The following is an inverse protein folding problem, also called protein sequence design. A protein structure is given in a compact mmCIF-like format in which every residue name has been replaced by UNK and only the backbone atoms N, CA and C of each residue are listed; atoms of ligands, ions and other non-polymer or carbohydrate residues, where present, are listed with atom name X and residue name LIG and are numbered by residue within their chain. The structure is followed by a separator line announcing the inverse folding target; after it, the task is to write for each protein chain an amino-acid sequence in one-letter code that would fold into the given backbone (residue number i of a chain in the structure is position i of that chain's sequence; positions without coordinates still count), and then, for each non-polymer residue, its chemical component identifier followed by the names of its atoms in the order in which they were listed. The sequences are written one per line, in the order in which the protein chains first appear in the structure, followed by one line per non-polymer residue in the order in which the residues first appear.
data_IF_839628309997
#
_entry.id   IF_839628309997
#
_cell.length_a   1.000
_cell.length_b   1.000
_cell.length_c   1.000
_cell.angle_alpha   90.00
_cell.angle_beta   90.00
_cell.angle_gamma   90.00
#
_symmetry.space_group_name_H-M   'P 1'
#
loop_
_entity.id
_entity.type
_entity.pdbx_description
1 polymer ?
#
# COMPACT_ATOMS: atom_id res chain seq x y z
N UNK A 1 -13.83 12.42 -41.61
CA UNK A 1 -14.88 11.92 -41.32
C UNK A 1 -14.52 10.72 -39.79
N UNK A 2 -14.11 11.27 -38.94
CA UNK A 2 -13.48 10.15 -37.56
C UNK A 2 -15.30 9.74 -37.32
N UNK A 3 -14.68 7.88 -37.72
CA UNK A 3 -15.83 6.93 -37.23
C UNK A 3 -16.18 7.23 -35.35
N UNK A 4 -17.16 7.49 -34.82
CA UNK A 4 -16.54 7.97 -33.44
C UNK A 4 -17.19 6.41 -32.70
N UNK A 5 -17.31 5.63 -33.36
CA UNK A 5 -17.68 4.02 -32.24
C UNK A 5 -16.06 3.65 -32.23
N UNK A 6 -15.86 2.30 -31.46
CA UNK A 6 -15.06 1.38 -31.21
C UNK A 6 -14.69 1.01 -32.51
N UNK A 7 -13.73 0.60 -33.10
CA UNK A 7 -12.98 -0.15 -33.82
C UNK A 7 -12.06 -1.16 -33.54
N UNK A 8 -11.71 -2.00 -34.39
CA UNK A 8 -10.92 -3.16 -34.06
C UNK A 8 -9.61 -2.96 -34.97
N UNK A 9 -8.42 -3.13 -34.47
CA UNK A 9 -7.32 -3.12 -35.60
C UNK A 9 -6.56 -4.02 -35.09
N UNK A 10 -5.83 -4.85 -36.40
CA UNK A 10 -4.75 -5.71 -36.32
C UNK A 10 -3.72 -5.64 -36.78
N UNK A 11 -2.62 -5.76 -35.72
CA UNK A 11 -0.96 -5.81 -35.71
C UNK A 11 -0.49 -6.59 -35.74
N UNK A 12 0.62 -6.59 -36.77
CA UNK A 12 1.50 -7.63 -36.67
C UNK A 12 2.82 -7.01 -36.03
N UNK A 13 3.53 -8.04 -35.37
CA UNK A 13 4.60 -7.28 -35.16
C UNK A 13 5.87 -7.34 -35.83
N UNK A 14 6.48 -6.26 -35.68
CA UNK A 14 7.71 -6.05 -36.71
C UNK A 14 9.02 -6.11 -35.53
N UNK A 15 9.91 -5.95 -35.95
CA UNK A 15 11.42 -6.11 -35.19
C UNK A 15 11.78 -4.89 -34.35
N UNK A 16 10.89 -4.45 -34.56
CA UNK A 16 10.92 -3.03 -33.65
C UNK A 16 9.29 -3.52 -32.38
N UNK A 17 8.80 -4.22 -32.36
CA UNK A 17 7.65 -4.61 -31.81
C UNK A 17 6.41 -4.15 -32.68
N UNK A 18 5.49 -4.14 -31.04
CA UNK A 18 4.39 -3.23 -31.71
C UNK A 18 4.24 -1.91 -32.64
N UNK A 19 5.00 -1.12 -31.84
CA UNK A 19 5.15 0.30 -32.55
C UNK A 19 4.70 1.30 -31.76
N UNK A 20 4.00 1.16 -30.45
CA UNK A 20 3.43 2.36 -29.62
C UNK A 20 3.47 1.81 -28.18
N UNK A 21 3.36 2.77 -27.08
CA UNK A 21 3.33 2.82 -26.30
C UNK A 21 1.87 3.04 -25.67
N UNK A 22 2.06 2.21 -24.20
CA UNK A 22 0.03 2.14 -23.28
C UNK A 22 0.49 3.05 -22.30
N UNK A 23 -0.37 3.83 -21.84
CA UNK A 23 -0.59 4.68 -20.87
C UNK A 23 -1.69 4.44 -20.09
N UNK A 24 -1.93 4.55 -18.81
CA UNK A 24 -3.15 4.66 -18.08
C UNK A 24 -2.98 4.76 -16.54
N UNK A 25 -4.04 4.05 -15.35
CA UNK A 25 -4.45 3.54 -14.64
C UNK A 25 -3.28 2.02 -13.69
N UNK A 26 -3.22 2.50 -12.33
CA UNK A 26 -2.16 1.33 -12.43
C UNK A 26 -3.13 0.66 -11.24
N UNK A 27 -4.15 0.80 -10.71
CA UNK A 27 -5.10 0.23 -9.78
C UNK A 27 -6.38 0.22 -10.81
N UNK A 28 -6.78 -1.33 -10.24
CA UNK A 28 -8.15 -1.57 -10.91
C UNK A 28 -9.44 -1.34 -10.50
N UNK A 29 -10.31 -0.88 -11.37
CA UNK A 29 -11.78 -0.76 -11.26
C UNK A 29 -11.44 1.13 -11.70
N UNK A 30 -12.59 2.25 -10.60
CA UNK A 30 -12.24 3.43 -10.59
C UNK A 30 -13.75 4.00 -11.16
N UNK A 31 -13.64 5.51 -11.19
CA UNK A 31 -14.76 6.19 -11.42
C UNK A 31 -15.11 6.25 -12.92
N UNK A 32 -16.29 6.10 -13.48
CA UNK A 32 -17.06 5.71 -15.12
C UNK A 32 -16.52 7.50 -15.65
N UNK A 33 -15.67 7.44 -16.65
CA UNK A 33 -15.30 8.56 -17.64
C UNK A 33 -16.60 8.43 -18.78
N UNK A 34 -16.78 9.18 -19.38
CA UNK A 34 -17.06 9.69 -20.71
C UNK A 34 -16.15 9.94 -21.62
N UNK A 35 -16.76 9.15 -22.65
CA UNK A 35 -15.52 9.24 -23.92
C UNK A 35 -16.67 9.52 -24.72
N UNK A 36 -16.69 10.38 -26.16
CA UNK A 36 -17.59 10.27 -27.11
C UNK A 36 -19.26 10.21 -26.77
N UNK A 37 -19.41 10.30 -25.32
CA UNK A 37 -21.05 10.45 -24.94
C UNK A 37 -21.57 9.06 -24.33
N UNK A 38 -20.55 8.05 -24.03
CA UNK A 38 -20.62 6.96 -23.73
C UNK A 38 -19.36 6.51 -22.39
N UNK A 39 -20.82 6.03 -21.52
CA UNK A 39 -19.52 5.92 -20.14
C UNK A 39 -19.28 4.83 -20.15
N UNK A 40 -17.79 4.50 -19.63
CA UNK A 40 -16.76 3.65 -19.26
C UNK A 40 -16.17 3.66 -18.33
N UNK A 41 -15.24 2.37 -17.95
CA UNK A 41 -14.58 2.12 -16.82
C UNK A 41 -13.66 2.63 -17.15
N UNK A 42 -12.60 3.28 -16.55
CA UNK A 42 -11.32 3.92 -16.99
C UNK A 42 -10.50 2.66 -17.75
N UNK A 43 -10.18 3.59 -19.11
CA UNK A 43 -9.20 2.93 -20.25
C UNK A 43 -7.85 3.26 -19.94
N UNK A 44 -7.01 2.45 -20.60
CA UNK A 44 -5.78 2.56 -21.15
C UNK A 44 -6.18 3.17 -22.26
N UNK A 45 -4.74 4.05 -22.57
CA UNK A 45 -4.73 5.12 -23.65
C UNK A 45 -3.41 4.17 -24.84
N UNK A 46 -3.55 5.09 -26.13
CA UNK A 46 -1.86 4.68 -26.71
C UNK A 46 -1.11 6.09 -26.40
N UNK A 47 -0.24 6.43 -25.62
CA UNK A 47 0.37 7.76 -25.40
C UNK A 47 1.67 8.20 -26.36
N UNK A 48 2.05 7.21 -26.93
CA UNK A 48 2.68 7.57 -28.58
C UNK A 48 2.72 6.34 -29.31
N UNK A 49 3.07 6.68 -30.98
CA UNK A 49 2.99 5.81 -31.71
C UNK A 49 4.84 6.50 -32.43
N UNK A 50 4.74 4.70 -33.00
CA UNK A 50 6.10 4.69 -34.00
C UNK A 50 5.98 5.04 -35.16
N UNK A 51 6.47 6.38 -35.71
CA UNK A 51 6.12 6.78 -36.90
C UNK A 51 6.58 5.57 -37.93
N UNK A 52 5.95 5.69 -39.10
CA UNK A 52 6.19 4.02 -39.71
C UNK A 52 6.46 2.66 -39.23
N UNK A 53 6.00 2.28 -38.00
CA UNK A 53 5.77 1.09 -37.07
C UNK A 53 4.80 0.68 -37.72
N UNK A 54 4.55 -0.87 -36.44
CA UNK A 54 3.54 -1.81 -37.01
C UNK A 54 1.93 -0.58 -36.50
N UNK A 55 1.97 -0.72 -35.36
CA UNK A 55 0.69 -0.04 -35.17
C UNK A 55 0.36 1.35 -36.00
N UNK A 56 1.69 2.23 -36.73
CA UNK A 56 1.29 3.14 -37.39
C UNK A 56 0.15 2.67 -38.48
N UNK A 57 1.37 1.86 -39.23
CA UNK A 57 0.82 1.27 -40.40
C UNK A 57 -0.84 0.72 -40.38
N UNK A 58 -0.79 -0.17 -39.14
CA UNK A 58 -2.13 -0.30 -38.77
C UNK A 58 -3.49 0.45 -38.14
N UNK A 59 -2.87 1.81 -38.34
CA UNK A 59 -3.87 3.13 -37.85
C UNK A 59 -4.53 3.46 -36.68
N UNK A 60 -3.43 2.97 -35.80
CA UNK A 60 -3.06 3.44 -34.69
C UNK A 60 -2.86 4.60 -34.40
N UNK A 61 -3.55 5.13 -33.41
CA UNK A 61 -3.47 7.07 -33.15
C UNK A 61 -2.97 7.44 -31.82
N UNK A 62 -2.47 8.21 -31.52
CA UNK A 62 -2.31 8.67 -30.21
C UNK A 62 -3.43 9.18 -29.62
N UNK A 63 -3.40 8.74 -28.33
CA UNK A 63 -4.86 9.17 -27.66
C UNK A 63 -6.07 8.22 -27.97
N UNK A 64 -5.39 6.78 -28.11
CA UNK A 64 -7.26 5.99 -29.10
C UNK A 64 -6.67 4.98 -27.77
N UNK A 65 -8.48 5.04 -27.03
CA UNK A 65 -8.68 4.45 -25.89
C UNK A 65 -8.32 2.85 -26.34
N UNK A 66 -7.86 1.74 -25.33
CA UNK A 66 -7.88 0.18 -25.83
C UNK A 66 -9.35 0.00 -24.92
N UNK A 67 -10.05 -0.60 -25.62
CA UNK A 67 -11.41 -1.01 -24.69
C UNK A 67 -11.39 -2.65 -24.65
N UNK A 68 -10.21 -3.37 -26.24
CA UNK A 68 -10.10 -5.05 -25.93
C UNK A 68 -9.03 -5.25 -26.35
N UNK A 69 -8.31 -6.16 -25.57
CA UNK A 69 -6.92 -6.39 -26.20
C UNK A 69 -7.38 -8.35 -26.62
N UNK A 70 -7.33 -8.61 -27.72
CA UNK A 70 -7.47 -10.17 -28.07
C UNK A 70 -8.25 -10.31 -27.91
N UNK A 71 -9.88 -9.71 -27.98
CA UNK A 71 -11.15 -10.43 -27.83
C UNK A 71 -11.52 -10.44 -25.89
N UNK A 72 -10.47 -10.01 -25.17
CA UNK A 72 -10.67 -9.56 -23.57
C UNK A 72 -10.82 -8.30 -23.54
N UNK A 73 -12.02 -8.05 -22.75
CA UNK A 73 -12.39 -6.72 -22.39
C UNK A 73 -11.85 -6.11 -21.24
N UNK A 74 -10.96 -4.79 -21.27
CA UNK A 74 -9.87 -4.24 -20.57
C UNK A 74 -10.57 -2.73 -20.13
N UNK A 75 -11.80 -3.02 -19.88
CA UNK A 75 -12.23 -2.12 -18.85
C UNK A 75 -12.14 -2.23 -17.54
N UNK A 76 -11.47 -0.69 -16.56
CA UNK A 76 -10.99 -0.76 -15.32
C UNK A 76 -10.05 -1.57 -15.35
N UNK A 77 -9.32 -2.31 -15.83
CA UNK A 77 -7.82 -2.90 -16.17
C UNK A 77 -6.79 -1.81 -15.43
N UNK A 78 -6.04 -2.81 -15.04
CA UNK A 78 -4.64 -2.11 -13.93
C UNK A 78 -3.55 -2.01 -15.79
N UNK A 79 -2.82 -1.00 -16.25
CA UNK A 79 -1.78 -1.08 -17.03
C UNK A 79 -1.15 -2.60 -16.91
N UNK A 80 -0.57 -3.05 -15.97
CA UNK A 80 0.12 -4.40 -16.10
C UNK A 80 -0.65 -5.47 -16.59
N UNK A 81 -2.28 -5.44 -16.21
CA UNK A 81 -3.09 -6.34 -16.59
C UNK A 81 -3.37 -6.26 -18.39
N UNK A 82 -3.31 -5.15 -18.70
CA UNK A 82 -3.20 -4.92 -20.34
C UNK A 82 -2.18 -5.41 -20.99
N UNK A 83 -0.97 -4.58 -20.32
CA UNK A 83 0.61 -4.85 -20.96
C UNK A 83 0.84 -6.52 -21.03
N UNK A 84 0.31 -7.58 -19.90
CA UNK A 84 0.46 -8.39 -19.87
C UNK A 84 -0.45 -9.65 -21.17
N UNK A 85 -1.88 -8.90 -20.97
CA UNK A 85 -2.90 -9.78 -22.08
C UNK A 85 -1.85 -9.15 -23.69
N UNK A 86 -1.33 -8.09 -24.13
CA UNK A 86 -0.59 -7.56 -25.26
C UNK A 86 0.77 -8.29 -25.36
N UNK A 87 1.17 -9.02 -24.40
CA UNK A 87 2.50 -10.04 -24.46
C UNK A 87 2.18 -11.07 -24.61
N UNK A 88 0.67 -11.44 -24.11
CA UNK A 88 0.63 -13.04 -24.45
C UNK A 88 -0.19 -13.70 -25.61
N UNK A 89 -0.21 -12.70 -26.25
CA UNK A 89 -1.02 -12.83 -27.79
C UNK A 89 -0.08 -12.96 -28.84
N UNK A 90 1.25 -13.32 -28.43
CA UNK A 90 2.65 -13.81 -29.49
C UNK A 90 2.92 -12.46 -30.49
N UNK A 91 2.81 -12.47 -31.93
CA UNK A 91 3.10 -11.62 -33.09
C UNK A 91 1.80 -10.86 -33.55
N UNK A 92 0.40 -11.53 -33.42
CA UNK A 92 -0.36 -10.77 -33.65
C UNK A 92 -1.26 -10.11 -32.35
N UNK A 93 -1.53 -8.73 -32.85
CA UNK A 93 -2.67 -8.32 -31.86
C UNK A 93 -3.48 -7.89 -31.97
N UNK A 94 -4.98 -8.40 -31.91
CA UNK A 94 -6.19 -7.48 -31.95
C UNK A 94 -6.25 -6.72 -31.08
N UNK A 95 -6.84 -5.45 -31.48
CA UNK A 95 -7.32 -4.02 -30.91
C UNK A 95 -8.57 -3.72 -30.68
N UNK A 96 -9.33 -3.41 -30.13
CA UNK A 96 -10.89 -3.04 -30.21
C UNK A 96 -10.37 -1.60 -29.76
N UNK A 97 -10.34 -0.30 -30.24
CA UNK A 97 -10.12 1.04 -29.66
C UNK A 97 -11.00 2.12 -29.94
N UNK A 98 -11.03 3.34 -29.28
CA UNK A 98 -12.00 4.10 -29.60
C UNK A 98 -11.01 5.25 -29.78
N UNK A 99 -11.31 5.88 -30.45
CA UNK A 99 -10.50 7.48 -31.12
C UNK A 99 -11.27 8.37 -30.13
N UNK A 100 -10.46 9.37 -30.28
CA UNK A 100 -10.32 10.94 -29.33
C UNK A 100 -10.31 11.80 -30.33
N UNK A 101 -11.19 12.93 -29.98
CA UNK A 101 -10.56 13.96 -30.82
C UNK A 101 -9.12 14.42 -30.41
N UNK A 102 -8.67 14.99 -31.39
CA UNK A 102 -7.28 15.84 -31.64
C UNK A 102 -7.37 16.50 -30.31
N UNK A 103 -8.21 17.32 -29.84
CA UNK A 103 -7.73 18.18 -29.15
C UNK A 103 -7.65 17.52 -27.50
N UNK A 104 -8.65 15.99 -27.13
CA UNK A 104 -8.23 15.71 -26.22
C UNK A 104 -7.45 14.63 -25.86
N UNK A 105 -6.65 13.95 -27.46
CA UNK A 105 -5.34 13.45 -27.16
C UNK A 105 -4.27 14.37 -26.87
N UNK A 106 -4.14 16.05 -27.45
CA UNK A 106 -3.50 16.68 -26.94
C UNK A 106 -3.48 16.84 -24.87
N UNK A 107 -4.58 17.02 -24.48
CA UNK A 107 -4.90 17.12 -23.45
C UNK A 107 -3.93 15.61 -22.23
N UNK A 108 -4.02 14.95 -22.98
CA UNK A 108 -3.19 13.54 -22.47
C UNK A 108 -1.55 13.94 -22.54
N UNK A 109 -1.16 15.08 -23.23
CA UNK A 109 0.20 15.96 -23.21
C UNK A 109 0.75 16.29 -21.50
N UNK A 110 1.68 16.05 -21.09
CA UNK A 110 2.26 16.79 -20.01
C UNK A 110 2.42 17.92 -20.95
N UNK A 111 2.33 19.06 -20.23
CA UNK A 111 3.09 20.27 -20.80
C UNK A 111 4.19 20.29 -20.58
N UNK A 112 5.33 20.79 -21.64
CA UNK A 112 6.62 20.50 -21.59
C UNK A 112 7.54 21.44 -20.15
N UNK A 113 7.76 21.42 -19.19
CA UNK A 113 8.48 21.86 -18.25
C UNK A 113 9.05 20.66 -17.84
N UNK A 114 10.48 20.14 -17.97
CA UNK A 114 11.30 19.33 -17.44
C UNK A 114 11.09 17.76 -17.40
N UNK A 115 11.35 17.37 -18.08
CA UNK A 115 12.24 16.18 -18.25
C UNK A 115 11.15 14.70 -18.31
N UNK A 116 10.35 13.73 -19.00
CA UNK A 116 10.73 12.81 -18.49
C UNK A 116 9.81 12.30 -17.33
N UNK A 117 8.89 12.20 -16.15
CA UNK A 117 8.13 11.58 -15.63
C UNK A 117 6.70 11.56 -15.62
N UNK A 118 6.51 10.26 -15.39
CA UNK A 118 4.94 10.51 -14.92
C UNK A 118 4.31 10.94 -13.78
N UNK A 119 3.37 11.65 -14.18
CA UNK A 119 3.05 12.49 -12.77
C UNK A 119 2.48 11.43 -12.04
N UNK A 120 3.27 11.37 -10.84
CA UNK A 120 3.10 10.44 -9.63
C UNK A 120 2.87 10.99 -8.66
N UNK A 121 1.00 10.58 -8.65
CA UNK A 121 0.12 11.83 -7.34
C UNK A 121 0.86 11.51 -5.92
N UNK A 122 2.31 11.90 -5.52
CA UNK A 122 2.20 12.16 -4.41
C UNK A 122 1.20 12.67 -2.83
N UNK A 123 0.39 12.73 -3.47
CA UNK A 123 -0.47 13.81 -2.20
C UNK A 123 -0.99 12.71 -1.65
N UNK A 124 -1.33 11.69 -1.98
CA UNK A 124 -2.08 10.49 -1.07
C UNK A 124 -1.27 9.83 -0.37
N UNK A 125 -1.51 10.26 0.85
CA UNK A 125 -0.49 9.70 2.53
C UNK A 125 -1.26 8.94 3.18
N UNK A 126 -0.70 8.29 3.34
CA UNK A 126 -1.59 6.66 4.42
C UNK A 126 -0.13 6.78 6.22
N UNK A 127 -0.65 6.42 7.17
CA UNK A 127 -0.31 6.26 8.34
C UNK A 127 -0.07 4.68 8.15
N UNK A 128 1.28 4.05 8.00
CA UNK A 128 2.12 3.01 7.81
C UNK A 128 2.92 3.37 9.72
N UNK A 129 2.24 1.53 10.71
CA UNK A 129 3.69 1.44 11.52
C UNK A 129 5.06 0.91 10.77
N UNK A 130 5.63 2.03 10.85
CA UNK A 130 6.96 0.93 10.80
C UNK A 130 7.67 0.83 11.33
N UNK A 131 8.96 0.07 12.16
CA UNK A 131 9.60 -0.16 13.05
C UNK A 131 10.45 -0.55 12.42
N UNK A 132 12.16 -0.56 13.04
CA UNK A 132 13.05 -0.92 12.38
C UNK A 132 14.22 -1.72 14.01
N UNK A 133 14.00 -2.60 13.61
CA UNK A 133 14.52 -3.73 15.01
C UNK A 133 15.65 -2.98 15.87
N UNK A 134 15.70 -2.90 17.38
CA UNK A 134 16.69 -2.99 18.09
C UNK A 134 18.10 -3.28 17.38
N UNK A 135 19.03 -2.43 17.30
CA UNK A 135 20.70 -2.90 16.88
C UNK A 135 21.36 -3.49 17.71
N UNK A 136 20.64 -4.54 18.87
CA UNK A 136 21.17 -5.32 19.41
C UNK A 136 21.05 -6.45 19.22
N UNK A 137 19.63 -6.82 18.63
CA UNK A 137 19.20 -8.08 18.12
C UNK A 137 19.86 -8.40 16.40
N UNK A 138 20.71 -7.40 16.33
CA UNK A 138 21.32 -7.87 14.93
C UNK A 138 22.72 -8.36 14.64
N UNK A 139 23.19 -9.90 14.90
CA UNK A 139 23.91 -10.89 15.15
C UNK A 139 24.65 -10.45 13.82
N UNK A 140 24.25 -9.61 12.38
CA UNK A 140 25.23 -9.92 11.49
C UNK A 140 25.24 -7.86 11.07
N UNK A 141 26.65 -8.17 10.07
CA UNK A 141 27.90 -7.27 9.95
C UNK A 141 26.59 -5.87 9.50
N UNK A 142 27.78 -5.02 9.72
CA UNK A 142 27.71 -3.56 8.68
C UNK A 142 27.27 -3.39 7.77
N UNK A 143 26.39 -5.05 7.04
CA UNK A 143 25.71 -4.64 5.65
C UNK A 143 24.26 -3.63 5.81
N UNK A 144 23.73 -3.90 6.35
CA UNK A 144 22.39 -3.37 7.04
C UNK A 144 22.05 -1.94 6.03
N UNK A 145 23.18 -1.06 6.65
CA UNK A 145 22.81 0.60 6.48
C UNK A 145 23.64 0.64 4.97
N UNK A 146 23.88 -0.39 4.04
CA UNK A 146 24.09 -0.17 2.83
C UNK A 146 22.67 -0.16 1.91
N UNK A 147 22.16 -1.22 2.85
CA UNK A 147 20.94 -1.78 2.25
C UNK A 147 19.71 -0.02 2.04
N UNK A 148 19.41 0.38 3.03
CA UNK A 148 19.06 1.85 2.72
C UNK A 148 19.45 2.44 2.03
N UNK A 149 21.07 2.89 1.92
CA UNK A 149 21.54 3.69 0.74
C UNK A 149 20.89 3.19 -0.84
N UNK A 150 20.84 1.60 -0.58
CA UNK A 150 20.66 1.69 -2.19
C UNK A 150 18.98 1.52 -2.16
N UNK A 151 18.71 1.26 -1.56
CA UNK A 151 16.61 1.56 -1.26
C UNK A 151 16.82 2.88 -1.76
N UNK A 152 17.24 3.78 -0.71
CA UNK A 152 17.45 5.59 -1.15
C UNK A 152 17.89 5.82 -2.26
N UNK A 153 18.45 5.31 -3.06
CA UNK A 153 19.32 5.38 -4.79
C UNK A 153 18.27 5.24 -5.56
N UNK A 154 17.78 3.79 -5.25
CA UNK A 154 16.85 2.99 -6.76
C UNK A 154 15.31 3.77 -6.38
N UNK A 155 14.99 4.34 -5.29
CA UNK A 155 13.98 5.39 -4.91
C UNK A 155 13.76 6.56 -5.66
N UNK A 156 15.22 7.13 -5.28
CA UNK A 156 15.27 7.92 -6.28
C UNK A 156 15.52 8.00 -7.63
N UNK A 157 15.72 7.08 -8.42
CA UNK A 157 15.75 6.95 -9.62
C UNK A 157 14.75 6.87 -10.14
N UNK A 158 13.40 5.80 -9.28
CA UNK A 158 11.80 5.57 -9.72
C UNK A 158 11.44 6.89 -9.41
N UNK A 159 11.32 7.19 -8.10
CA UNK A 159 10.34 8.69 -7.88
C UNK A 159 11.14 10.50 -8.89
N UNK A 160 11.64 10.34 -9.66
CA UNK A 160 11.80 11.44 -9.86
C UNK A 160 11.25 12.47 -9.96
N UNK A 161 11.43 13.67 -9.20
CA UNK A 161 10.33 15.02 -8.75
C UNK A 161 9.51 14.33 -7.16
N UNK A 162 9.80 13.52 -6.34
CA UNK A 162 9.57 13.61 -5.10
C UNK A 162 11.00 14.02 -4.52
N UNK A 163 10.50 14.63 -3.56
CA UNK A 163 11.53 15.77 -2.41
C UNK A 163 11.74 14.57 -1.01
N UNK A 164 12.41 13.31 -1.57
CA UNK A 164 12.78 12.68 -0.70
C UNK A 164 13.60 13.15 0.58
N UNK A 165 13.45 12.89 2.15
CA UNK A 165 13.62 13.41 2.99
C UNK A 165 15.07 13.07 3.13
N UNK A 166 16.22 13.58 3.97
CA UNK A 166 17.51 13.55 3.86
C UNK A 166 17.53 12.24 4.73
N UNK A 167 18.35 11.30 4.31
CA UNK A 167 18.74 9.98 4.73
C UNK A 167 19.82 10.22 5.64
N UNK A 168 19.76 9.61 7.30
CA UNK A 168 20.47 9.67 8.03
C UNK A 168 22.08 9.29 7.63
N UNK A 169 23.77 10.08 7.50
CA UNK A 169 24.87 9.55 6.84
C UNK A 169 25.01 8.78 7.30
N UNK A 170 26.48 8.96 6.97
CA UNK A 170 27.52 7.35 7.32
C UNK A 170 28.43 8.55 7.99
N UNK A 171 28.79 7.77 9.42
CA UNK A 171 29.95 8.87 10.25
C UNK A 171 31.00 7.90 10.01
N UNK A 172 32.39 8.53 9.37
CA UNK A 172 33.50 8.02 9.33
C UNK A 172 34.64 7.29 10.23
N UNK A 173 33.42 7.07 11.42
CA UNK A 173 34.58 6.39 13.02
C UNK A 173 32.92 5.39 13.07
N UNK A 174 33.98 4.37 14.18
CA UNK A 174 33.09 3.67 15.31
C UNK A 174 32.09 4.48 15.90
N UNK A 175 30.90 3.80 15.65
CA UNK A 175 29.57 4.86 16.67
C UNK A 175 29.41 4.67 17.50
N UNK A 176 29.19 5.11 18.94
CA UNK A 176 28.49 4.42 20.40
C UNK A 176 27.57 3.73 20.00
N UNK A 177 26.81 3.34 21.24
CA UNK A 177 25.65 2.66 21.01
C UNK A 177 24.49 3.85 21.14
N UNK A 178 25.06 4.93 21.56
CA UNK A 178 23.74 5.70 21.23
C UNK A 178 23.70 6.97 19.94
N UNK A 179 24.51 6.43 19.72
CA UNK A 179 24.86 6.98 17.98
C UNK A 179 24.06 6.15 16.49
N UNK A 180 24.38 4.71 17.21
CA UNK A 180 23.82 3.68 16.51
C UNK A 180 22.09 3.78 16.80
N UNK A 181 21.62 4.11 18.05
CA UNK A 181 20.09 3.89 17.86
C UNK A 181 19.43 5.29 17.28
N UNK A 182 20.47 6.24 17.61
CA UNK A 182 20.21 7.79 16.80
C UNK A 182 19.71 7.29 15.77
N UNK A 183 21.25 6.96 14.67
CA UNK A 183 21.06 6.29 13.69
C UNK A 183 19.89 5.65 13.34
N UNK A 184 19.44 4.67 13.87
CA UNK A 184 18.08 3.63 13.68
C UNK A 184 17.10 4.44 13.76
N UNK A 185 16.78 4.85 15.09
CA UNK A 185 15.56 6.04 15.03
C UNK A 185 15.26 7.05 13.94
N UNK A 186 16.51 7.26 13.16
CA UNK A 186 16.43 8.49 12.19
C UNK A 186 16.20 7.84 10.18
N UNK A 187 16.84 6.25 10.49
CA UNK A 187 16.41 5.41 9.83
C UNK A 187 14.93 5.24 9.81
N UNK A 188 14.04 5.22 10.48
CA UNK A 188 13.18 4.70 11.18
C UNK A 188 11.69 5.94 10.43
N UNK A 189 12.07 6.97 10.98
CA UNK A 189 11.35 7.81 10.77
C UNK A 189 11.76 8.35 9.10
N UNK A 190 13.05 7.86 8.50
CA UNK A 190 13.31 8.20 6.73
C UNK A 190 12.16 7.10 6.14
N UNK A 191 12.62 5.90 6.66
CA UNK A 191 11.21 4.65 6.22
C UNK A 191 9.58 5.81 6.53
N UNK A 192 9.56 5.69 7.75
CA UNK A 192 7.56 6.49 7.58
C UNK A 192 7.31 7.21 6.52
N UNK A 193 8.14 8.41 6.81
CA UNK A 193 8.11 9.57 5.83
C UNK A 193 8.12 9.09 4.44
N UNK A 194 8.63 8.13 3.85
CA UNK A 194 8.71 7.64 2.44
C UNK A 194 7.79 6.96 2.20
N UNK A 195 7.31 6.19 2.88
CA UNK A 195 6.33 5.18 3.11
C UNK A 195 4.70 5.68 3.35
N UNK A 196 4.61 6.42 3.98
CA UNK A 196 3.77 7.57 4.06
C UNK A 196 3.22 7.99 2.98
N UNK A 197 4.17 7.96 1.55
CA UNK A 197 3.52 8.20 0.36
C UNK A 197 2.65 6.96 -0.54
N UNK A 198 2.16 6.60 -0.60
CA UNK A 198 1.28 5.63 -0.89
C UNK A 198 2.00 4.86 -1.85
N UNK A 199 2.11 5.51 -3.02
CA UNK A 199 2.92 5.03 -4.33
C UNK A 199 4.09 4.79 -4.14
N UNK A 200 4.72 5.32 -3.29
CA UNK A 200 6.24 4.89 -2.90
C UNK A 200 5.71 3.37 -2.18
N UNK A 201 5.08 3.60 -1.38
CA UNK A 201 4.97 2.33 -0.48
C UNK A 201 4.41 1.54 -0.86
N UNK A 202 3.77 0.91 -1.93
CA UNK A 202 3.25 0.11 -2.78
C UNK A 202 4.15 -0.25 -4.17
N UNK A 203 5.78 0.36 -3.93
CA UNK A 203 6.46 0.20 -5.22
C UNK A 203 7.22 -0.83 -4.61
N UNK A 204 7.57 -1.78 -6.13
CA UNK A 204 8.24 -3.18 -5.78
C UNK A 204 9.45 -2.55 -5.18
N UNK A 205 9.88 -2.20 -5.24
CA UNK A 205 11.67 -1.66 -4.81
C UNK A 205 11.34 -1.54 -3.00
N UNK A 206 10.30 -1.02 -2.84
CA UNK A 206 10.01 -0.85 -1.13
C UNK A 206 9.50 -2.37 -0.72
N UNK A 207 8.71 -2.55 -1.13
CA UNK A 207 8.21 -3.92 -1.07
C UNK A 207 9.15 -5.11 -1.08
N UNK A 208 10.21 -5.50 -2.05
CA UNK A 208 11.60 -6.09 -2.02
C UNK A 208 12.11 -5.69 -0.56
N UNK A 209 12.79 -4.33 -0.78
CA UNK A 209 13.20 -3.85 0.70
C UNK A 209 12.83 -3.89 2.16
N UNK A 210 11.84 -4.41 2.08
CA UNK A 210 10.59 -5.08 3.30
C UNK A 210 10.46 -6.33 3.50
N UNK A 211 10.61 -7.16 2.51
CA UNK A 211 11.19 -8.56 2.15
C UNK A 211 11.99 -9.52 2.24
N UNK A 212 13.48 -8.69 1.85
CA UNK A 212 13.90 -9.20 1.90
C UNK A 212 15.38 -9.02 3.18
N UNK A 213 14.72 -8.78 4.30
CA UNK A 213 15.06 -9.33 5.91
C UNK A 213 14.74 -10.82 5.87
N UNK A 214 15.66 -11.85 5.20
CA UNK A 214 15.29 -13.01 5.29
C UNK A 214 15.11 -13.69 6.66
N UNK A 215 13.78 -14.26 6.87
CA UNK A 215 13.53 -15.35 7.42
C UNK A 215 12.28 -15.80 6.90
N UNK A 216 12.31 -16.69 5.90
CA UNK A 216 11.37 -17.88 5.48
C UNK A 216 9.75 -17.74 6.11
N UNK A 217 9.45 -16.91 6.09
CA UNK A 217 7.71 -17.23 6.20
C UNK A 217 7.37 -15.57 6.07
N UNK A 218 6.48 -15.34 5.32
CA UNK A 218 5.00 -14.69 4.80
C UNK A 218 5.44 -13.21 4.86
N UNK A 219 5.10 -12.47 3.81
CA UNK A 219 4.18 -11.56 3.53
C UNK A 219 3.84 -11.07 2.41
N UNK A 220 3.52 -11.74 1.28
CA UNK A 220 2.98 -11.13 0.08
C UNK A 220 1.94 -10.06 0.44
N UNK A 221 2.30 -8.33 0.15
CA UNK A 221 1.19 -7.36 0.25
C UNK A 221 0.41 -7.59 -0.65
N UNK A 222 0.02 -8.63 -1.89
CA UNK A 222 -1.02 -8.70 -2.92
C UNK A 222 -2.09 -9.55 -2.23
N UNK A 223 -1.93 -9.74 -0.76
CA UNK A 223 -3.57 -10.53 -0.46
C UNK A 223 -3.77 -9.50 0.91
N UNK A 224 -4.60 -8.86 1.04
CA UNK A 224 -5.27 -8.10 2.31
C UNK A 224 -5.33 -9.09 3.37
N UNK A 225 -4.75 -9.85 3.18
CA UNK A 225 -5.05 -11.38 4.32
C UNK A 225 -3.98 -11.68 5.13
N UNK A 226 -3.53 -11.38 6.46
CA UNK A 226 -2.62 -11.87 7.25
C UNK A 226 -2.84 -13.42 8.35
N UNK A 227 -2.11 -14.29 8.34
CA UNK A 227 -1.90 -15.27 9.58
C UNK A 227 -1.13 -14.36 10.56
N UNK A 228 -2.16 -13.93 11.31
CA UNK A 228 -1.88 -13.11 12.61
C UNK A 228 -2.40 -14.31 13.76
N UNK A 229 -0.97 -14.54 14.73
CA UNK A 229 -1.28 -15.13 15.94
C UNK A 229 -2.07 -14.36 16.82
N UNK A 230 -2.79 -14.59 17.65
CA UNK A 230 -3.61 -13.62 18.52
C UNK A 230 -3.78 -14.25 19.56
N UNK A 231 -4.41 -13.68 21.15
CA UNK A 231 -4.48 -14.53 21.94
C UNK A 231 -5.99 -14.22 21.59
N UNK A 232 -6.57 -15.17 21.95
CA UNK A 232 -7.60 -15.83 21.86
C UNK A 232 -8.31 -16.55 23.17
N UNK A 233 -8.33 -16.11 24.46
CA UNK A 233 -8.70 -16.28 25.63
C UNK A 233 -10.18 -15.53 25.69
N UNK A 234 -11.10 -16.58 26.22
CA UNK A 234 -11.89 -16.27 26.70
C UNK A 234 -12.50 -16.24 28.35
N UNK A 235 -11.51 -16.70 28.92
CA UNK A 235 -11.26 -16.81 30.70
C UNK A 235 -9.72 -15.87 30.55
N UNK A 236 -9.83 -14.71 31.70
CA UNK A 236 -8.61 -14.16 32.63
C UNK A 236 -7.88 -15.27 33.37
N UNK A 237 -8.65 -16.10 33.69
CA UNK A 237 -8.13 -16.77 34.63
C UNK A 237 -6.80 -17.98 34.01
N UNK A 238 -7.12 -18.28 32.58
CA UNK A 238 -6.31 -19.07 31.77
C UNK A 238 -5.24 -17.96 31.12
N UNK A 239 -5.37 -17.01 30.65
CA UNK A 239 -4.68 -15.75 30.96
C UNK A 239 -3.57 -15.75 31.47
N UNK A 240 -4.01 -15.24 32.90
CA UNK A 240 -3.05 -15.11 34.01
C UNK A 240 -1.88 -16.73 34.71
N UNK A 241 -2.71 -17.60 34.23
CA UNK A 241 -1.78 -19.31 34.13
C UNK A 241 -0.87 -18.85 33.11
N UNK A 242 -1.33 -18.59 31.70
CA UNK A 242 -0.54 -18.82 30.67
C UNK A 242 1.17 -17.63 30.95
N UNK A 243 0.41 -16.61 31.67
CA UNK A 243 1.65 -15.48 31.82
C UNK A 243 2.59 -15.77 32.93
N UNK A 244 2.60 -16.62 33.24
CA UNK A 244 4.02 -17.44 33.88
C UNK A 244 5.01 -17.59 33.05
N UNK A 245 4.63 -17.90 31.60
CA UNK A 245 5.64 -18.25 30.78
C UNK A 245 5.99 -16.54 30.14
N UNK A 246 7.66 -16.80 29.93
CA UNK A 246 8.14 -15.48 29.47
C UNK A 246 7.63 -15.20 28.46
N UNK A 247 7.68 -15.94 27.32
CA UNK A 247 7.51 -15.78 26.08
C UNK A 247 5.72 -15.03 25.81
N UNK A 248 5.05 -15.59 26.24
CA UNK A 248 3.79 -15.38 26.08
C UNK A 248 3.26 -14.17 27.25
N UNK A 249 3.89 -13.80 27.89
CA UNK A 249 4.27 -12.59 28.84
C UNK A 249 4.07 -11.24 27.89
N UNK A 250 5.52 -11.98 27.51
CA UNK A 250 5.98 -10.76 26.56
C UNK A 250 5.02 -10.31 25.06
N UNK A 251 4.45 -11.77 24.61
CA UNK A 251 3.82 -11.45 23.18
C UNK A 251 2.11 -10.54 23.70
N UNK A 252 1.84 -11.12 25.04
CA UNK A 252 0.15 -10.57 25.43
C UNK A 252 0.85 -9.03 26.11
N UNK A 253 1.90 -8.40 26.29
CA UNK A 253 2.26 -6.80 26.42
C UNK A 253 2.19 -6.24 25.43
N UNK A 254 3.30 -6.76 24.54
CA UNK A 254 2.76 -5.85 22.74
C UNK A 254 1.50 -5.96 22.24
N UNK A 255 1.04 -6.99 22.22
CA UNK A 255 -0.56 -6.91 21.49
C UNK A 255 -1.20 -6.24 22.43
N UNK A 256 -1.61 -6.16 23.81
CA UNK A 256 -2.25 -5.21 24.50
C UNK A 256 -1.73 -3.79 24.55
N UNK A 257 0.07 -2.98 23.87
CA UNK A 257 0.26 -2.22 23.85
C UNK A 257 -0.20 -1.67 22.37
N UNK A 258 -0.39 -2.27 21.50
CA UNK A 258 -1.06 -2.17 20.01
C UNK A 258 -2.72 -2.24 20.01
N UNK A 259 -3.51 -2.63 21.15
CA UNK A 259 -4.62 -2.37 21.56
C UNK A 259 -5.03 -1.18 21.94
N UNK A 260 -3.99 -0.86 23.14
CA UNK A 260 -4.39 0.33 23.50
C UNK A 260 -4.05 1.77 22.62
N UNK A 261 -2.94 1.68 21.85
CA UNK A 261 -2.57 2.03 20.69
C UNK A 261 -3.59 2.53 19.63
N UNK A 262 -4.78 1.90 19.25
CA UNK A 262 -5.68 1.61 18.75
C UNK A 262 -6.75 2.27 18.98
N UNK A 263 -6.76 2.32 20.33
CA UNK A 263 -7.98 2.52 21.54
C UNK A 263 -9.01 1.53 21.46
N UNK A 264 -8.62 0.29 21.28
CA UNK A 264 -9.78 -0.96 21.95
C UNK A 264 -9.52 -0.91 23.35
N UNK A 265 -8.47 -1.03 23.89
CA UNK A 265 -8.81 -1.02 25.29
C UNK A 265 -8.61 0.83 25.76
N UNK A 266 -9.69 0.72 26.40
CA UNK A 266 -10.47 2.46 26.62
C UNK A 266 -9.84 2.81 28.02
N UNK A 267 -8.39 3.23 27.95
CA UNK A 267 -7.46 3.72 29.28
C UNK A 267 -8.02 3.97 29.98
N UNK A 268 -9.23 5.31 29.66
CA UNK A 268 -9.25 6.48 30.26
C UNK A 268 -8.12 7.44 30.61
N UNK A 269 -8.38 7.61 31.84
CA UNK A 269 -7.25 8.35 33.22
C UNK A 269 -6.03 7.51 32.99
N UNK A 270 -5.65 6.30 32.47
CA UNK A 270 -5.05 5.59 32.89
C UNK A 270 -3.81 5.58 31.37
N UNK A 271 -4.48 6.29 30.50
CA UNK A 271 -3.77 6.40 29.08
C UNK A 271 -2.16 6.62 29.29
N UNK A 272 -2.27 7.72 30.00
CA UNK A 272 -0.69 8.32 30.13
C UNK A 272 0.13 7.43 31.05
N UNK A 273 -0.27 6.59 31.88
CA UNK A 273 0.66 5.98 32.95
C UNK A 273 0.76 4.24 32.05
N UNK A 274 0.07 4.66 30.95
CA UNK A 274 -0.03 3.30 30.25
C UNK A 274 1.26 3.74 29.31
N UNK A 275 1.19 4.93 28.34
CA UNK A 275 1.87 4.60 27.53
C UNK A 275 3.13 5.24 28.21
N UNK A 276 3.66 5.47 29.31
CA UNK A 276 4.97 5.69 30.37
C UNK A 276 5.27 4.36 30.61
N UNK A 277 4.52 3.27 30.64
CA UNK A 277 5.16 1.72 30.97
C UNK A 277 5.09 0.82 29.70
N UNK A 278 5.54 1.34 28.64
CA UNK A 278 5.84 0.75 26.94
C UNK A 278 6.77 0.27 27.40
N UNK A 279 7.05 -0.72 28.40
CA UNK A 279 8.69 -0.79 28.19
C UNK A 279 8.13 -2.28 28.84
N UNK A 280 9.52 -3.25 28.05
CA UNK A 280 9.22 -4.92 28.35
C UNK A 280 9.88 -4.83 29.61
N UNK A 281 10.48 -4.15 30.03
CA UNK A 281 10.66 -4.55 31.85
C UNK A 281 9.59 -4.49 32.83
N UNK A 282 8.56 -3.34 32.43
CA UNK A 282 7.93 -3.03 32.96
C UNK A 282 6.45 -3.87 32.53
N UNK A 283 6.35 -4.68 31.70
CA UNK A 283 5.02 -5.83 30.86
C UNK A 283 4.37 -6.16 32.43
N UNK A 284 4.97 -6.75 33.23
CA UNK A 284 3.78 -7.35 34.34
C UNK A 284 2.63 -6.29 35.27
N UNK A 285 3.25 -4.61 35.21
CA UNK A 285 2.41 -3.63 35.90
C UNK A 285 1.61 -2.89 34.83
N UNK A 286 2.09 -3.02 33.25
CA UNK A 286 1.68 -2.79 32.35
C UNK A 286 0.17 -3.49 32.43
N UNK A 287 0.48 -5.26 31.72
CA UNK A 287 -0.59 -5.73 31.94
C UNK A 287 -1.54 -5.89 32.64
N UNK A 288 -1.31 -5.77 34.36
CA UNK A 288 -1.83 -5.44 35.72
C UNK A 288 -2.65 -4.36 35.45
N UNK A 289 -2.53 -3.27 35.28
CA UNK A 289 -3.23 -1.70 34.90
C UNK A 289 -4.39 -2.14 33.56
N UNK A 290 -3.56 -2.59 32.29
CA UNK A 290 -4.28 -2.69 31.02
C UNK A 290 -5.85 -3.96 31.77
N UNK A 291 -5.51 -4.48 32.15
CA UNK A 291 -6.40 -5.43 32.88
C UNK A 291 -7.82 -4.93 33.14
N UNK A 292 -7.36 -3.80 34.20
CA UNK A 292 -9.18 -2.90 34.61
C UNK A 292 -9.71 -2.03 33.58
N UNK A 293 -8.62 -2.00 32.53
CA UNK A 293 -9.39 -1.16 31.79
C UNK A 293 -10.64 -1.71 30.50
N UNK A 294 -11.85 -1.12 30.02
CA UNK A 294 -12.79 -1.71 29.56
C UNK A 294 -12.03 -1.93 28.17
N UNK A 295 -13.07 -2.87 27.59
CA UNK A 295 -11.73 -3.02 26.29
C UNK A 295 -10.97 -4.42 25.98
N UNK A 296 -9.88 -4.57 27.27
CA UNK A 296 -9.46 -5.06 27.60
C UNK A 296 -9.57 -6.58 27.08
N UNK A 297 -8.66 -7.07 26.28
CA UNK A 297 -9.08 -8.83 25.44
C UNK A 297 -10.20 -9.17 24.34
N UNK A 298 -10.91 -7.90 24.29
CA UNK A 298 -11.47 -7.85 23.38
C UNK A 298 -11.35 -8.19 21.84
N UNK A 299 -12.19 -8.68 21.15
CA UNK A 299 -12.00 -8.65 19.39
C UNK A 299 -13.04 -7.28 18.85
N UNK A 300 -12.22 -6.55 18.49
CA UNK A 300 -13.09 -5.19 17.75
C UNK A 300 -12.94 -5.32 15.99
N UNK A 301 -14.24 -5.73 15.49
CA UNK A 301 -14.62 -5.79 14.63
C UNK A 301 -14.35 -4.65 13.19
N UNK A 302 -14.28 -4.50 12.16
CA UNK A 302 -14.48 -3.46 11.17
C UNK A 302 -16.11 -3.04 11.55
N UNK A 303 -16.24 -1.41 11.48
CA UNK A 303 -17.86 -0.92 11.09
C UNK A 303 -18.58 -1.30 10.44
N UNK A 304 -19.49 -2.24 10.47
CA UNK A 304 -20.73 -2.09 9.65
C UNK A 304 -22.35 -2.20 9.71
N UNK A 305 -23.12 -1.97 9.10
CA UNK A 305 -24.25 -1.64 8.87
C UNK A 305 -25.39 -2.75 9.83
N UNK A 306 -25.83 -2.00 10.52
CA UNK A 306 -26.64 -2.50 11.82
C UNK A 306 -28.31 -2.39 11.62
N UNK A 307 -29.44 -3.56 11.75
CA UNK A 307 -30.83 -3.44 11.67
C UNK A 307 -31.03 -2.89 13.33
N UNK A 308 -30.62 -2.91 14.13
CA UNK A 308 -30.82 -2.34 15.23
C UNK A 308 -30.53 -1.10 15.38
N UNK A 309 -30.00 -0.28 14.22
CA UNK A 309 -30.13 1.25 13.72
C UNK A 309 -30.96 1.68 12.73
N UNK A 310 -31.52 3.04 12.51
CA UNK A 310 -31.91 3.66 11.82
C UNK A 310 -31.20 4.12 10.34
N UNK A 311 -29.96 4.43 11.07
CA UNK A 311 -28.70 5.68 10.49
C UNK A 311 -27.36 4.91 11.13
N UNK A 312 -26.63 5.36 10.26
CA UNK A 312 -25.08 5.02 10.41
C UNK A 312 -24.86 3.77 10.78
N UNK A 313 -23.71 3.33 11.07
CA UNK A 313 -22.91 1.74 11.41
C UNK A 313 -22.86 1.15 12.87
N UNK A 314 -22.19 0.49 13.09
CA UNK A 314 -21.70 0.11 14.49
C UNK A 314 -20.47 -0.63 14.78
N UNK A 315 -19.87 -0.66 15.44
CA UNK A 315 -18.52 -1.21 16.03
C UNK A 315 -19.18 -2.84 16.97
N UNK A 316 -19.17 -3.67 15.84
CA UNK A 316 -19.19 -4.91 16.65
C UNK A 316 -17.62 -4.99 17.60
N UNK A 317 -17.80 -5.57 18.98
CA UNK A 317 -16.66 -6.03 20.08
C UNK A 317 -17.10 -7.28 20.62
N UNK A 318 -16.69 -8.23 20.70
CA UNK A 318 -16.62 -9.39 21.42
C UNK A 318 -15.83 -9.51 22.45
N UNK A 319 -15.92 -9.41 23.87
CA UNK A 319 -15.33 -9.55 24.67
C UNK A 319 -15.86 -10.57 25.94
N UNK A 320 -15.00 -11.15 26.98
CA UNK A 320 -15.38 -11.73 27.98
C UNK A 320 -16.84 -12.21 28.27
N UNK A 321 -17.57 -10.89 28.70
CA UNK A 321 -18.45 -10.94 29.20
C UNK A 321 -20.05 -10.53 28.22
N UNK A 322 -19.31 -10.22 27.44
CA UNK A 322 -20.43 -9.53 26.35
C UNK A 322 -20.19 -9.40 25.11
N UNK A 323 -21.12 -9.69 24.24
CA UNK A 323 -21.10 -9.08 22.66
C UNK A 323 -21.55 -7.28 22.64
N UNK A 324 -20.56 -6.54 22.14
CA UNK A 324 -21.47 -4.88 22.17
C UNK A 324 -21.40 -4.45 20.79
N UNK A 325 -22.56 -3.40 20.55
CA UNK A 325 -22.60 -2.84 19.04
C UNK A 325 -22.25 -1.44 19.76
N UNK A 326 -21.06 -0.70 19.58
CA UNK A 326 -21.15 0.62 19.69
C UNK A 326 -21.54 1.57 18.51
N UNK A 327 -22.41 2.09 18.60
CA UNK A 327 -22.60 3.36 17.44
C UNK A 327 -21.85 3.79 16.80
N UNK A 328 -21.55 4.44 15.70
CA UNK A 328 -20.49 5.02 14.61
C UNK A 328 -21.18 5.48 13.91
N UNK A 329 -21.03 6.68 12.74
CA UNK A 329 -21.18 6.89 11.22
C UNK A 329 -20.73 5.78 10.08
N UNK A 330 -21.37 6.33 9.15
CA UNK A 330 -21.18 5.40 7.76
C UNK A 330 -19.65 5.33 7.49
N UNK A 331 -19.08 5.93 8.13
CA UNK A 331 -17.24 6.60 7.91
C UNK A 331 -16.41 5.91 8.87
N UNK A 332 -17.35 5.74 10.07
CA UNK A 332 -16.31 4.42 11.05
C UNK A 332 -16.37 5.51 12.11
N UNK A 333 -16.57 6.71 12.01
CA UNK A 333 -16.09 7.71 12.98
C UNK A 333 -17.12 7.54 14.44
N UNK A 334 -16.50 7.50 15.76
CA UNK A 334 -17.77 7.51 16.62
C UNK A 334 -18.44 8.37 16.84
N UNK A 335 -19.74 8.18 17.16
CA UNK A 335 -21.18 9.08 17.65
C UNK A 335 -21.21 9.31 19.04
#
# INVERSE_FOLDING_TARGET
MTTSGPRVVQIVKSETGFGFNVRGQVSEGGQLRSINGQLYAPLQHVSAVLKGGAADKAGILKGDRILEVNGSSVEGSTHKQVVDLIKSGGDVLLLTVISVSTKEAERLEPHEETAGYSYIDYSEKRSLPISIPDYRLADKKNDKYSEFVDLHNNLKKEFIGFNFPKLPGKWPFALSEQQLDARRRGLEQYLEKVCAVRVIAESDIVQEFLTDCDDDQNYSTASATCLALRRWLFSPQVELLLARDDLISTYMFWQTVDEVNRGHVMAGENLYQLKAMQDINRRSEYLALARQSPGYGEVVFPHCGCDARKEGHVIPSLGFNAFRLQACKEDGSLQ
#
